data_IF_820477717356
#
_entry.id   IF_820477717356
#
_cell.length_a   1.000
_cell.length_b   1.000
_cell.length_c   1.000
_cell.angle_alpha   90.00
_cell.angle_beta   90.00
_cell.angle_gamma   90.00
#
_symmetry.space_group_name_H-M   'P 1'
#
loop_
_entity.id
_entity.type
_entity.pdbx_description
1 polymer ?
#
# COMPACT_ATOMS: atom_id res chain seq x y z
N UNK A 1 -38.00 -15.05 13.33
CA UNK A 1 -37.31 -14.41 11.93
C UNK A 1 -35.37 -14.64 12.73
N UNK A 2 -35.49 -13.90 13.69
CA UNK A 2 -34.10 -13.93 14.42
C UNK A 2 -33.07 -14.72 14.50
N UNK A 3 -33.69 -15.98 14.45
CA UNK A 3 -32.81 -17.35 14.69
C UNK A 3 -31.97 -18.00 13.47
N UNK A 4 -32.67 -17.28 12.78
CA UNK A 4 -32.42 -18.30 10.78
C UNK A 4 -31.07 -16.88 10.76
N UNK A 5 -31.03 -15.62 10.57
CA UNK A 5 -29.44 -15.53 10.77
C UNK A 5 -28.61 -15.46 11.69
N UNK A 6 -28.38 -15.67 12.82
CA UNK A 6 -27.31 -16.07 13.35
C UNK A 6 -26.95 -17.56 12.98
N UNK A 7 -27.90 -18.34 12.61
CA UNK A 7 -27.20 -19.49 11.90
C UNK A 7 -26.59 -19.44 10.31
N UNK A 8 -27.08 -18.51 9.49
CA UNK A 8 -26.47 -17.84 8.52
C UNK A 8 -25.03 -17.61 8.61
N UNK A 9 -25.23 -16.43 9.17
CA UNK A 9 -23.64 -16.09 10.23
C UNK A 9 -22.75 -16.78 10.52
N UNK A 10 -23.43 -17.57 11.40
CA UNK A 10 -22.65 -18.94 12.34
C UNK A 10 -21.33 -19.46 11.08
N UNK A 11 -22.60 -20.15 10.23
CA UNK A 11 -22.06 -20.92 9.28
C UNK A 11 -21.06 -20.20 8.06
N UNK A 12 -21.51 -18.65 8.12
CA UNK A 12 -20.31 -17.78 7.17
C UNK A 12 -19.34 -18.35 7.75
N UNK A 13 -19.01 -18.22 8.85
CA UNK A 13 -17.93 -17.55 9.84
C UNK A 13 -17.29 -18.92 10.60
N UNK A 14 -18.24 -20.71 10.13
CA UNK A 14 -17.15 -21.93 9.73
C UNK A 14 -17.15 -22.13 8.39
N UNK A 15 -17.22 -21.32 7.64
CA UNK A 15 -16.80 -22.04 6.41
C UNK A 15 -15.20 -21.39 5.98
N UNK A 16 -14.68 -20.48 6.85
CA UNK A 16 -13.76 -19.72 6.58
C UNK A 16 -12.90 -20.21 7.71
N UNK A 17 -12.14 -21.41 7.47
CA UNK A 17 -11.17 -22.11 7.52
C UNK A 17 -9.90 -22.13 6.69
N UNK A 18 -9.12 -20.90 7.13
CA UNK A 18 -8.06 -20.55 6.33
C UNK A 18 -6.79 -21.14 7.00
N UNK A 19 -6.55 -21.97 5.64
CA UNK A 19 -4.78 -22.01 5.76
C UNK A 19 -4.31 -20.87 5.68
N UNK A 20 -3.26 -21.10 6.31
CA UNK A 20 -2.59 -19.55 6.70
C UNK A 20 -1.36 -19.81 5.60
N UNK A 21 -1.07 -19.73 4.55
CA UNK A 21 -0.08 -19.63 2.96
C UNK A 21 0.26 -18.33 3.18
N UNK A 22 1.88 -18.36 3.14
CA UNK A 22 2.20 -16.92 2.94
C UNK A 22 2.48 -15.96 1.63
N UNK A 23 1.75 -15.11 2.14
CA UNK A 23 1.62 -14.32 1.13
C UNK A 23 2.89 -13.38 0.50
N UNK A 24 2.82 -13.10 -0.77
CA UNK A 24 4.08 -12.50 -1.53
C UNK A 24 4.39 -10.96 -1.31
N UNK A 25 2.77 -10.68 -1.11
CA UNK A 25 2.54 -9.02 -1.41
C UNK A 25 3.37 -8.52 0.31
N UNK A 26 3.54 -7.61 0.54
CA UNK A 26 3.62 -7.07 1.93
C UNK A 26 2.27 -6.08 2.66
N UNK A 27 2.11 -5.98 4.27
CA UNK A 27 0.85 -5.19 4.17
C UNK A 27 1.76 -4.49 5.07
N UNK A 28 1.22 -2.87 4.78
CA UNK A 28 1.59 -1.70 5.45
C UNK A 28 0.16 -1.51 6.51
N UNK A 29 0.09 -1.18 8.24
CA UNK A 29 -0.60 -1.13 8.72
C UNK A 29 -1.45 0.74 8.22
N UNK A 30 -0.55 1.60 7.94
CA UNK A 30 -0.80 2.98 7.07
C UNK A 30 -1.01 2.68 5.14
N UNK A 31 -1.77 2.14 4.93
CA UNK A 31 -1.84 1.55 3.82
C UNK A 31 -3.34 2.40 3.17
N UNK A 32 -4.05 3.29 4.00
CA UNK A 32 -4.86 4.60 3.70
C UNK A 32 -3.92 5.59 3.18
N UNK A 33 -2.74 5.56 3.53
CA UNK A 33 -1.79 6.89 3.33
C UNK A 33 -0.97 6.61 1.86
N UNK A 34 -1.06 4.72 1.55
CA UNK A 34 -0.05 4.04 0.94
C UNK A 34 -0.73 3.44 -0.52
N UNK A 35 -2.08 4.46 -0.56
CA UNK A 35 -2.88 3.48 -2.04
C UNK A 35 -2.14 3.34 -2.73
N UNK A 36 -1.34 4.30 -3.60
CA UNK A 36 -0.70 4.31 -4.94
C UNK A 36 0.76 2.70 -4.70
N UNK A 37 1.23 1.95 -3.49
CA UNK A 37 1.72 0.97 -3.69
C UNK A 37 1.12 -0.17 -4.11
N UNK A 38 -0.76 -0.07 -3.61
CA UNK A 38 -1.12 -1.71 -4.24
C UNK A 38 -2.22 -1.27 -5.00
N UNK A 39 -2.67 0.11 -5.26
CA UNK A 39 -3.04 0.15 -6.68
C UNK A 39 -3.00 1.64 -7.28
N UNK A 40 -2.35 1.62 -8.71
CA UNK A 40 -2.07 2.79 -9.95
C UNK A 40 -3.01 3.63 -10.14
N UNK A 41 -4.37 3.41 -9.69
CA UNK A 41 -5.50 3.99 -10.19
C UNK A 41 -5.64 5.17 -9.55
N UNK A 42 -4.85 5.32 -7.71
CA UNK A 42 -5.05 5.88 -6.63
C UNK A 42 -3.78 7.19 -6.73
N UNK A 43 -3.04 6.80 -8.12
CA UNK A 43 -1.85 8.04 -8.06
C UNK A 43 -2.42 9.29 -8.61
N UNK A 44 -1.87 10.32 -8.32
CA UNK A 44 -2.67 12.08 -8.38
C UNK A 44 -3.64 11.99 -7.74
N UNK A 45 -4.12 11.30 -6.73
CA UNK A 45 -5.93 11.69 -6.12
C UNK A 45 -5.69 13.25 -5.78
N UNK A 46 -4.62 13.39 -5.50
CA UNK A 46 -4.90 14.89 -4.94
C UNK A 46 -4.02 15.60 -6.06
N UNK A 47 -4.78 17.17 -5.75
CA UNK A 47 -3.84 18.32 -6.61
C UNK A 47 -2.49 18.68 -6.50
N UNK A 48 -1.25 17.62 -5.75
CA UNK A 48 -0.41 17.49 -4.83
C UNK A 48 0.66 16.98 -5.64
N UNK A 49 1.77 17.34 -5.25
CA UNK A 49 2.43 16.39 -5.28
C UNK A 49 2.77 15.88 -3.69
N UNK A 50 2.33 14.41 -4.24
CA UNK A 50 2.47 13.27 -2.55
C UNK A 50 3.99 12.39 -2.89
N UNK A 51 4.28 12.62 -1.45
CA UNK A 51 6.03 11.34 -1.21
C UNK A 51 5.50 10.57 -0.13
N UNK A 52 5.69 9.49 -0.12
CA UNK A 52 5.75 8.73 0.80
C UNK A 52 6.68 7.58 0.77
N UNK A 53 6.91 7.61 2.37
CA UNK A 53 8.11 6.06 2.15
C UNK A 53 7.61 5.75 4.06
N UNK A 54 7.91 4.46 4.02
CA UNK A 54 7.72 3.36 5.23
C UNK A 54 9.06 2.85 5.33
N UNK A 55 8.94 2.11 6.19
CA UNK A 55 10.00 1.37 7.06
C UNK A 55 8.88 0.66 7.73
N UNK A 56 8.60 -0.55 7.68
CA UNK A 56 8.32 -2.15 8.63
C UNK A 56 9.43 -2.96 8.80
N UNK A 57 9.49 -3.25 10.27
CA UNK A 57 10.27 -4.30 10.81
C UNK A 57 9.29 -4.99 11.39
N UNK A 58 8.66 -6.24 10.78
CA UNK A 58 8.18 -7.78 11.27
C UNK A 58 8.33 -8.35 11.87
N UNK A 59 7.71 -8.95 12.89
CA UNK A 59 7.95 -10.11 13.80
C UNK A 59 9.24 -9.45 14.81
N UNK A 60 9.70 -8.30 15.63
CA UNK A 60 10.22 -8.09 15.74
C UNK A 60 10.80 -8.75 17.07
N UNK A 61 11.98 -9.48 16.99
CA UNK A 61 12.76 -10.49 18.24
C UNK A 61 12.92 -11.83 17.74
N UNK A 62 12.91 -12.06 16.09
CA UNK A 62 13.53 -13.11 15.45
C UNK A 62 14.55 -13.03 15.10
N UNK A 63 15.46 -13.93 14.97
CA UNK A 63 16.73 -13.64 13.99
C UNK A 63 16.62 -13.09 12.30
N UNK A 64 16.82 -12.73 11.93
CA UNK A 64 16.78 -12.04 10.15
C UNK A 64 14.79 -12.29 10.43
N UNK A 65 14.11 -11.48 11.11
CA UNK A 65 13.14 -10.94 10.70
C UNK A 65 12.65 -10.32 9.58
N UNK A 66 11.36 -9.98 9.03
CA UNK A 66 11.33 -9.09 7.95
C UNK A 66 11.35 -7.68 7.94
N UNK A 67 11.78 -7.02 7.15
CA UNK A 67 11.96 -5.40 7.26
C UNK A 67 11.87 -5.55 5.64
N UNK A 68 10.53 -4.54 5.58
CA UNK A 68 10.63 -3.81 3.88
C UNK A 68 10.47 -2.61 4.65
N UNK A 69 11.18 -1.64 3.31
CA UNK A 69 11.44 -0.11 2.87
C UNK A 69 10.41 0.16 1.39
N UNK A 70 9.94 1.31 1.95
CA UNK A 70 8.99 1.67 0.76
C UNK A 70 9.43 3.08 0.44
N UNK A 71 9.46 3.47 -0.96
CA UNK A 71 9.14 4.96 -1.30
C UNK A 71 8.61 5.24 -2.06
N UNK A 72 7.75 6.23 -2.35
CA UNK A 72 7.05 6.48 -3.26
C UNK A 72 6.66 7.94 -3.72
N UNK A 73 6.60 8.24 -4.92
CA UNK A 73 6.21 9.93 -5.59
C UNK A 73 4.72 9.83 -6.16
N UNK A 74 4.38 10.34 -6.38
CA UNK A 74 2.92 10.65 -7.05
C UNK A 74 2.61 12.05 -7.16
N UNK A 75 1.84 12.81 -8.52
CA UNK A 75 1.51 13.43 -8.83
C UNK A 75 0.10 14.02 -10.03
N UNK A 76 -1.02 15.07 -9.75
CA UNK A 76 -1.42 14.68 -10.62
C UNK A 76 -1.45 16.40 -11.33
N UNK A 77 -1.60 15.63 -12.77
CA UNK A 77 -1.87 17.18 -14.12
C UNK A 77 -2.39 16.83 -14.89
N UNK A 78 -2.75 18.13 -15.35
CA UNK A 78 -3.70 18.25 -16.60
C UNK A 78 -3.22 18.09 -17.71
N UNK A 79 -3.69 17.01 -18.73
CA UNK A 79 -3.34 17.15 -20.10
C UNK A 79 -4.59 17.24 -20.99
N UNK A 80 -4.86 17.44 -22.15
CA UNK A 80 -6.20 17.07 -23.01
C UNK A 80 -7.48 17.72 -22.28
N UNK A 81 -7.20 18.26 -21.42
CA UNK A 81 -8.84 19.19 -20.51
C UNK A 81 -8.89 17.73 -19.63
N UNK A 82 -8.24 17.47 -19.31
CA UNK A 82 -8.81 15.62 -18.52
C UNK A 82 -7.77 15.54 -17.23
N UNK A 83 -7.42 15.33 -16.46
CA UNK A 83 -6.68 14.78 -15.61
C UNK A 83 -6.08 13.42 -15.50
N UNK A 84 -5.17 13.79 -15.35
CA UNK A 84 -4.15 12.33 -15.22
C UNK A 84 -3.37 12.45 -14.34
N UNK A 85 -2.83 10.78 -13.59
CA UNK A 85 -1.84 10.77 -12.47
C UNK A 85 -0.31 10.02 -12.86
N UNK A 86 0.62 10.36 -12.34
CA UNK A 86 1.90 9.82 -13.11
C UNK A 86 1.95 9.45 -11.30
N UNK A 87 3.11 8.68 -11.07
CA UNK A 87 3.85 7.76 -10.00
C UNK A 87 5.05 6.97 -9.77
N UNK A 88 5.84 7.26 -9.52
CA UNK A 88 6.92 6.22 -9.22
C UNK A 88 7.19 5.54 -8.09
N UNK A 89 7.44 4.32 -7.63
CA UNK A 89 7.51 3.80 -6.44
C UNK A 89 8.89 2.66 -6.56
N UNK A 90 8.91 2.33 -5.28
CA UNK A 90 10.13 1.54 -5.22
C UNK A 90 9.78 0.92 -3.59
N UNK A 91 9.91 -0.48 -3.84
CA UNK A 91 9.99 -1.31 -2.50
C UNK A 91 11.04 -2.05 -2.48
N UNK A 92 11.45 -2.59 -1.37
CA UNK A 92 12.80 -3.23 -1.19
C UNK A 92 12.37 -4.46 0.55
N UNK A 93 11.96 -5.56 -0.02
CA UNK A 93 11.66 -6.69 1.13
C UNK A 93 12.39 -7.48 1.11
N UNK A 94 12.83 -7.65 2.63
CA UNK A 94 13.81 -8.41 3.33
C UNK A 94 13.30 -9.79 3.90
N UNK A 95 13.49 -10.87 3.76
CA UNK A 95 13.01 -12.21 4.37
C UNK A 95 13.56 -12.91 4.51
N UNK A 96 14.69 -13.54 5.78
CA UNK A 96 15.77 -14.33 5.88
C UNK A 96 16.68 -14.01 5.15
N UNK A 97 16.75 -14.47 3.98
CA UNK A 97 17.72 -14.69 2.73
C UNK A 97 17.23 -14.09 1.58
N UNK A 98 16.00 -14.06 1.62
CA UNK A 98 15.58 -13.26 -0.11
C UNK A 98 15.60 -11.88 0.52
N UNK A 99 15.73 -10.76 -0.76
CA UNK A 99 15.60 -9.46 -1.01
C UNK A 99 14.62 -9.47 -2.64
N UNK A 100 13.61 -9.31 -1.96
CA UNK A 100 12.60 -8.68 -3.21
C UNK A 100 12.06 -7.31 -3.25
N UNK A 101 12.85 -6.83 -4.62
CA UNK A 101 12.87 -5.31 -5.16
C UNK A 101 11.91 -5.11 -6.19
N UNK A 102 11.12 -3.82 -5.74
CA UNK A 102 9.98 -3.66 -6.91
C UNK A 102 10.62 -2.32 -7.21
N UNK A 103 10.53 -1.98 -8.56
CA UNK A 103 10.46 -0.28 -9.17
C UNK A 103 9.53 -0.22 -10.17
N UNK A 104 8.63 0.44 -10.17
CA UNK A 104 7.44 0.65 -10.88
C UNK A 104 7.04 2.02 -11.20
N UNK A 105 6.86 2.54 -12.27
CA UNK A 105 6.02 3.70 -12.79
C UNK A 105 4.92 3.33 -12.89
N UNK A 106 4.05 4.02 -12.62
CA UNK A 106 2.36 4.39 -12.54
C UNK A 106 1.68 5.46 -13.13
N UNK A 107 0.81 5.02 -13.87
CA UNK A 107 -0.33 6.01 -14.93
C UNK A 107 -1.88 5.85 -14.17
N UNK A 108 -2.47 7.13 -14.24
CA UNK A 108 -4.05 7.20 -14.01
C UNK A 108 -4.59 8.11 -14.60
N UNK A 109 -5.64 8.09 -15.66
CA UNK A 109 -6.59 8.24 -16.38
C UNK A 109 -7.85 8.93 -15.26
N UNK A 110 -8.31 10.30 -15.51
CA UNK A 110 -9.34 10.39 -14.44
C UNK A 110 -10.30 10.92 -15.16
N UNK A 111 -11.51 10.60 -14.94
CA UNK A 111 -12.57 11.19 -15.81
C UNK A 111 -14.03 11.41 -14.57
N UNK A 112 -14.65 12.29 -15.10
CA UNK A 112 -15.78 12.44 -13.47
C UNK A 112 -16.92 11.45 -14.39
N UNK A 113 -17.54 10.69 -13.22
CA UNK A 113 -18.80 10.03 -12.76
C UNK A 113 -19.48 9.82 -12.05
N UNK A 114 -20.72 9.91 -12.00
CA UNK A 114 -22.15 9.43 -10.49
C UNK A 114 -21.57 10.62 -9.69
N UNK A 115 -20.84 12.06 -10.34
CA UNK A 115 -21.01 13.11 -9.11
C UNK A 115 -19.52 12.84 -8.23
N UNK A 116 -18.73 12.04 -8.72
CA UNK A 116 -17.35 11.72 -8.27
C UNK A 116 -16.40 11.31 -9.01
N UNK A 117 -15.34 11.02 -8.99
CA UNK A 117 -14.23 10.93 -9.94
C UNK A 117 -13.89 9.69 -9.96
N UNK A 118 -14.18 8.83 -11.09
CA UNK A 118 -13.36 7.47 -11.46
C UNK A 118 -12.05 7.38 -11.62
N UNK A 119 -10.90 7.05 -11.57
CA UNK A 119 -9.98 6.87 -12.00
C UNK A 119 -9.51 5.35 -12.38
N UNK A 120 -8.62 5.25 -13.63
CA UNK A 120 -8.77 4.23 -14.04
C UNK A 120 -6.92 3.86 -13.96
N UNK A 121 -5.92 2.87 -13.42
CA UNK A 121 -4.62 3.25 -13.57
C UNK A 121 -3.98 1.91 -13.84
N UNK A 122 -2.99 2.13 -14.60
CA UNK A 122 -1.99 0.88 -14.70
C UNK A 122 -0.18 1.26 -14.25
N UNK A 123 0.28 0.24 -14.07
CA UNK A 123 1.49 -0.22 -13.55
C UNK A 123 2.40 -0.95 -14.44
N UNK A 124 4.09 -0.71 -14.64
CA UNK A 124 4.90 -1.18 -14.95
C UNK A 124 6.09 -0.95 -14.62
N UNK A 125 6.80 -2.10 -13.81
CA UNK A 125 7.81 -2.47 -13.19
C UNK A 125 9.00 -3.39 -13.57
N UNK A 126 9.79 -3.35 -12.86
CA UNK A 126 10.60 -4.46 -12.84
C UNK A 126 10.72 -5.25 -11.19
N UNK A 127 10.56 -6.25 -11.27
CA UNK A 127 11.11 -7.34 -9.87
C UNK A 127 11.96 -7.54 -9.99
N UNK A 128 13.23 -7.94 -9.01
CA UNK A 128 14.37 -8.16 -9.03
C UNK A 128 13.96 -9.12 -7.82
N UNK A 129 14.14 -10.21 -7.77
CA UNK A 129 14.43 -11.26 -6.48
C UNK A 129 16.45 -11.56 -6.56
N UNK A 130 16.22 -11.46 -5.23
CA UNK A 130 17.99 -11.82 -5.04
C UNK A 130 17.54 -13.10 -3.37
N UNK A 131 18.37 -14.37 -4.01
CA UNK A 131 18.64 -15.19 -2.81
C UNK A 131 20.12 -15.06 -2.39
N UNK A 132 20.42 -14.74 -0.90
CA UNK A 132 21.65 -14.78 -0.25
C UNK A 132 22.34 -15.87 0.13
N UNK A 133 22.44 -16.94 -0.60
CA UNK A 133 23.28 -18.38 -0.52
C UNK A 133 24.43 -18.58 0.55
N UNK A 134 25.18 -17.15 0.53
CA UNK A 134 26.35 -17.26 1.62
C UNK A 134 26.04 -17.02 2.68
N UNK A 135 25.07 -16.59 3.33
CA UNK A 135 24.18 -16.40 4.49
C UNK A 135 23.54 -17.52 5.08
N UNK A 136 23.45 -18.90 4.52
CA UNK A 136 23.28 -20.50 4.77
C UNK A 136 24.13 -20.82 5.64
N UNK A 137 23.32 -21.28 6.61
CA UNK A 137 24.32 -22.06 8.29
C UNK A 137 23.97 -23.68 7.76
N UNK A 138 25.36 -24.01 6.81
CA UNK A 138 25.06 -25.24 6.42
C UNK A 138 25.65 -26.04 7.43
N UNK A 139 25.23 -27.56 7.72
CA UNK A 139 25.78 -28.48 8.61
C UNK A 139 27.38 -29.02 7.72
N UNK A 140 26.69 -28.81 6.66
CA UNK A 140 27.62 -29.66 5.66
C UNK A 140 27.91 -28.39 4.57
N UNK A 141 29.45 -27.89 4.71
CA UNK A 141 29.90 -26.81 3.76
C UNK A 141 29.76 -26.81 2.16
N UNK A 142 29.62 -28.26 1.80
CA UNK A 142 29.19 -28.27 0.40
C UNK A 142 28.40 -29.23 -0.56
N UNK A 143 27.13 -28.62 0.40
CA UNK A 143 25.61 -29.15 0.05
C UNK A 143 25.42 -28.57 -1.45
N UNK A 144 25.57 -29.39 -2.98
CA UNK A 144 25.11 -28.68 -4.31
C UNK A 144 23.87 -28.39 -4.42
N UNK A 145 22.74 -29.05 -3.09
CA UNK A 145 21.72 -28.42 -3.23
C UNK A 145 21.39 -26.54 -2.83
N UNK A 146 22.16 -26.07 -2.11
CA UNK A 146 22.63 -24.60 -1.82
C UNK A 146 23.38 -24.16 -2.67
N UNK A 147 23.11 -22.67 -3.20
CA UNK A 147 23.83 -21.98 -4.08
C UNK A 147 25.10 -21.35 -2.75
N UNK A 148 26.22 -21.15 -2.99
CA UNK A 148 27.04 -20.70 -1.40
C UNK A 148 27.47 -19.52 -2.55
N UNK A 149 26.26 -18.72 -3.36
CA UNK A 149 26.98 -17.84 -3.79
C UNK A 149 25.92 -16.91 -3.71
N UNK A 150 25.23 -15.37 -3.97
CA UNK A 150 24.35 -14.33 -3.80
C UNK A 150 23.91 -14.63 -5.44
N UNK A 151 22.49 -15.31 -5.58
CA UNK A 151 21.86 -15.28 -7.26
C UNK A 151 20.69 -14.40 -7.35
N UNK A 152 20.45 -13.98 -8.57
CA UNK A 152 19.77 -12.97 -8.94
C UNK A 152 19.32 -13.14 -10.46
N UNK A 153 17.75 -12.55 -10.10
CA UNK A 153 16.85 -12.91 -11.39
C UNK A 153 15.93 -11.72 -11.31
N UNK A 154 15.41 -10.97 -12.50
CA UNK A 154 14.84 -10.08 -13.18
C UNK A 154 13.55 -10.44 -13.74
N UNK A 155 12.20 -9.66 -13.62
CA UNK A 155 10.70 -10.00 -14.59
C UNK A 155 10.73 -8.59 -14.79
N UNK A 156 9.74 -8.32 -15.57
CA UNK A 156 8.57 -7.60 -15.84
C UNK A 156 7.45 -7.70 -14.95
N UNK A 157 7.10 -6.82 -13.90
CA UNK A 157 5.76 -7.24 -13.24
C UNK A 157 4.78 -5.80 -13.80
N UNK A 158 3.57 -6.28 -13.70
CA UNK A 158 2.46 -5.60 -14.75
C UNK A 158 1.55 -5.52 -13.77
N UNK A 159 0.64 -4.22 -13.19
CA UNK A 159 -0.36 -4.08 -12.44
C UNK A 159 -1.39 -3.45 -13.20
N UNK A 160 -3.15 -3.16 -12.44
CA UNK A 160 -3.89 -2.17 -13.14
C UNK A 160 -4.50 -1.84 -12.23
N UNK A 161 -5.97 -1.43 -11.98
CA UNK A 161 -6.17 -1.06 -10.98
C UNK A 161 -8.02 0.29 -11.08
N UNK A 162 -8.60 0.00 -10.56
CA UNK A 162 -10.06 1.02 -10.71
C UNK A 162 -10.02 2.00 -8.88
N UNK A 163 -10.28 2.76 -9.42
CA UNK A 163 -10.32 4.12 -7.96
C UNK A 163 -11.32 4.35 -8.17
N UNK A 164 -12.52 4.85 -7.85
CA UNK A 164 -13.56 5.30 -7.37
C UNK A 164 -13.47 6.68 -6.07
N UNK A 165 -13.99 7.88 -6.63
CA UNK A 165 -13.64 8.77 -4.69
C UNK A 165 -14.85 9.77 -5.13
N UNK A 166 -15.72 9.67 -4.32
CA UNK A 166 -16.78 10.77 -4.05
C UNK A 166 -16.47 11.42 -2.77
N UNK A 167 -17.18 12.46 -2.35
CA UNK A 167 -16.90 13.99 -1.76
C UNK A 167 -16.58 13.11 0.03
N UNK A 168 -16.80 11.71 0.48
CA UNK A 168 -16.47 11.49 1.76
C UNK A 168 -16.22 10.24 1.89
N UNK A 169 -15.71 9.58 0.85
CA UNK A 169 -16.08 7.96 0.41
C UNK A 169 -14.82 7.78 -0.75
N UNK A 170 -14.47 6.59 -0.72
CA UNK A 170 -13.69 5.58 -1.86
C UNK A 170 -14.02 4.59 -2.13
N UNK A 171 -14.03 3.97 -2.95
CA UNK A 171 -13.30 2.43 -2.99
C UNK A 171 -12.90 1.80 -4.54
N UNK A 172 -11.74 1.09 -4.09
CA UNK A 172 -10.94 0.57 -5.29
C UNK A 172 -10.53 -1.28 -5.29
N UNK A 173 -10.30 -1.25 -6.39
CA UNK A 173 -10.32 -2.51 -6.95
C UNK A 173 -8.77 -2.45 -7.23
N UNK A 174 -7.87 -3.44 -7.22
CA UNK A 174 -6.93 -3.62 -8.16
C UNK A 174 -6.38 -4.90 -8.01
N UNK A 175 -5.36 -5.22 -9.24
CA UNK A 175 -4.40 -6.54 -9.45
C UNK A 175 -2.87 -6.34 -9.43
N UNK A 176 -2.19 -6.95 -8.87
CA UNK A 176 -0.74 -6.51 -8.36
C UNK A 176 0.00 -7.86 -9.76
N UNK A 177 1.33 -7.85 -10.06
CA UNK A 177 1.84 -9.40 -10.67
C UNK A 177 0.83 -9.81 -11.75
N UNK A 178 0.34 -9.07 -12.71
CA UNK A 178 -1.33 -10.03 -13.39
C UNK A 178 -0.20 -10.56 -14.36
N UNK A 179 0.58 -10.27 -14.92
CA UNK A 179 1.55 -11.26 -15.88
C UNK A 179 1.82 -12.60 -15.02
N UNK A 180 1.81 -12.95 -13.99
CA UNK A 180 2.49 -13.80 -12.72
C UNK A 180 3.39 -14.16 -13.14
N UNK A 181 4.98 -13.18 -12.86
CA UNK A 181 6.03 -13.01 -13.06
C UNK A 181 6.80 -14.23 -12.94
N UNK A 182 7.53 -15.04 -13.82
CA UNK A 182 8.61 -15.78 -13.42
C UNK A 182 10.00 -15.30 -13.55
N UNK A 183 10.65 -15.35 -11.81
CA UNK A 183 11.94 -14.42 -12.22
C UNK A 183 12.63 -15.72 -11.95
N UNK A 184 13.99 -16.40 -12.85
CA UNK A 184 14.63 -17.15 -13.18
C UNK A 184 15.59 -16.98 -12.00
N UNK A 185 16.25 -17.77 -10.75
CA UNK A 185 17.09 -17.87 -9.69
C UNK A 185 18.32 -18.52 -10.25
N UNK A 186 19.60 -18.07 -10.78
CA UNK A 186 20.62 -18.68 -11.09
C UNK A 186 20.40 -19.85 -12.61
N UNK A 187 20.57 -21.15 -12.66
CA UNK A 187 20.56 -21.79 -13.78
C UNK A 187 19.53 -23.11 -13.42
N UNK A 188 19.02 -23.33 -12.40
CA UNK A 188 17.74 -24.29 -12.36
C UNK A 188 16.81 -24.07 -11.32
N UNK A 189 16.85 -22.65 -10.30
CA UNK A 189 15.79 -22.74 -9.55
C UNK A 189 14.67 -21.60 -10.15
N UNK A 190 13.70 -20.72 -10.06
CA UNK A 190 12.60 -20.20 -10.41
C UNK A 190 11.44 -20.12 -9.04
N UNK A 191 11.25 -18.59 -9.60
CA UNK A 191 10.29 -18.36 -8.23
C UNK A 191 8.95 -17.61 -9.43
N UNK A 192 7.70 -18.09 -9.13
CA UNK A 192 6.87 -17.77 -9.73
C UNK A 192 6.16 -16.93 -8.73
N UNK A 193 5.35 -15.78 -9.35
CA UNK A 193 4.91 -15.08 -8.20
C UNK A 193 3.23 -14.67 -8.57
N UNK A 194 2.75 -15.31 -7.83
CA UNK A 194 1.18 -14.68 -8.45
C UNK A 194 0.97 -13.91 -8.03
N UNK A 195 -0.47 -13.33 -8.98
CA UNK A 195 -1.28 -11.79 -8.78
C UNK A 195 -1.86 -12.76 -7.82
N UNK A 196 -1.75 -10.86 -7.46
CA UNK A 196 -2.39 -10.37 -5.91
C UNK A 196 -3.63 -9.48 -6.31
N UNK A 197 -4.73 -9.87 -5.32
CA UNK A 197 -6.04 -9.39 -5.69
C UNK A 197 -6.39 -8.11 -4.63
N UNK A 198 -6.61 -6.34 -4.82
CA UNK A 198 -6.79 -5.83 -3.60
C UNK A 198 -8.14 -5.26 -3.49
N UNK A 199 -8.79 -5.06 -2.76
CA UNK A 199 -9.96 -4.35 -2.67
C UNK A 199 -10.03 -3.30 -1.20
N UNK A 200 -10.45 -2.07 -1.45
CA UNK A 200 -9.61 -1.01 -0.05
C UNK A 200 -10.97 0.07 -0.55
N UNK A 201 -11.45 0.13 0.76
CA UNK A 201 -12.39 1.36 0.69
C UNK A 201 -12.35 1.94 2.04
N UNK A 202 -12.92 3.31 1.95
CA UNK A 202 -12.92 4.09 3.18
C UNK A 202 -14.11 5.47 3.13
N UNK A 203 -14.29 5.98 3.99
CA UNK A 203 -15.23 6.83 4.65
C UNK A 203 -14.27 8.18 5.32
N UNK A 204 -14.65 8.90 5.58
CA UNK A 204 -14.65 10.70 6.68
C UNK A 204 -15.61 10.83 7.22
N UNK A 205 -16.42 10.65 7.97
CA UNK A 205 -17.67 10.91 9.41
C UNK A 205 -17.32 11.89 10.20
N UNK A 206 -18.02 12.91 9.49
CA UNK A 206 -17.41 14.43 10.26
C UNK A 206 -18.18 14.46 11.63
N UNK A 207 -17.68 14.78 12.53
CA UNK A 207 -18.64 14.63 13.74
C UNK A 207 -19.08 16.16 14.03
N UNK A 208 -20.43 16.30 15.38
CA UNK A 208 -20.67 17.22 15.15
C UNK A 208 -19.72 18.61 15.54
N UNK A 209 -18.54 18.07 15.86
CA UNK A 209 -17.39 19.03 16.42
C UNK A 209 -16.81 19.35 15.07
N UNK A 210 -16.49 20.26 14.31
CA UNK A 210 -15.72 20.41 13.26
C UNK A 210 -14.28 19.64 12.56
N UNK A 211 -13.57 19.81 13.88
CA UNK A 211 -12.57 19.42 13.98
C UNK A 211 -12.40 18.00 14.55
N UNK A 212 -13.36 17.36 14.35
CA UNK A 212 -13.28 16.14 14.90
C UNK A 212 -14.34 15.56 13.70
N UNK A 213 -13.30 13.92 13.18
CA UNK A 213 -13.63 12.96 12.20
C UNK A 213 -13.40 11.40 13.12
N UNK A 214 -14.18 10.79 12.08
CA UNK A 214 -13.85 9.25 12.08
C UNK A 214 -13.50 8.61 10.55
N UNK A 215 -12.85 8.03 10.37
CA UNK A 215 -11.85 7.70 9.33
C UNK A 215 -12.01 5.82 9.36
N UNK A 216 -13.45 5.32 9.17
CA UNK A 216 -13.32 4.06 8.85
C UNK A 216 -12.58 3.71 7.59
N UNK A 217 -11.27 2.45 7.48
CA UNK A 217 -10.96 2.06 6.32
C UNK A 217 -11.11 0.21 6.02
N UNK A 218 -10.83 -0.15 5.00
CA UNK A 218 -10.78 -1.79 4.61
C UNK A 218 -9.83 -1.71 3.98
N UNK A 219 -8.83 -2.94 3.76
CA UNK A 219 -8.24 -3.11 2.72
C UNK A 219 -8.35 -4.76 2.76
N UNK A 220 -8.54 -5.50 1.64
CA UNK A 220 -8.77 -6.73 1.82
C UNK A 220 -7.64 -7.29 0.48
N UNK A 221 -6.92 -8.11 0.75
CA UNK A 221 -6.40 -9.02 -0.96
C UNK A 221 -6.11 -10.56 -0.28
N UNK A 222 -5.75 -10.96 -1.60
CA UNK A 222 -5.75 -12.39 -1.63
C UNK A 222 -5.03 -12.77 -3.09
N UNK A 223 -4.34 -13.39 -3.20
CA UNK A 223 -3.60 -14.76 -3.89
C UNK A 223 -4.24 -15.55 -4.13
N UNK A 224 -5.71 -15.80 -4.04
CA UNK A 224 -6.65 -16.89 -4.29
C UNK A 224 -6.02 -18.33 -3.70
N UNK A 225 -4.73 -18.25 -2.72
CA UNK A 225 -4.42 -19.27 -1.86
C UNK A 225 -4.55 -18.67 -0.56
N UNK A 226 -4.56 -17.87 -0.17
CA UNK A 226 -4.56 -17.12 1.12
C UNK A 226 -5.05 -15.68 1.18
N UNK A 227 -5.54 -15.15 2.06
CA UNK A 227 -5.81 -13.90 2.30
C UNK A 227 -6.01 -13.08 3.45
N UNK A 228 -5.95 -11.70 3.51
CA UNK A 228 -5.66 -10.83 4.23
C UNK A 228 -6.88 -9.48 4.32
N UNK A 229 -7.62 -9.76 5.30
CA UNK A 229 -8.36 -8.23 5.65
C UNK A 229 -7.82 -7.32 6.97
N UNK A 230 -7.37 -6.23 6.59
CA UNK A 230 -7.06 -5.35 7.24
C UNK A 230 -8.47 -4.27 7.88
N UNK A 231 -8.92 -4.05 8.62
CA UNK A 231 -10.56 -3.25 9.05
C UNK A 231 -9.74 -1.89 10.05
N UNK A 232 -9.97 -1.04 9.62
CA UNK A 232 -8.98 0.30 10.55
C UNK A 232 -10.44 1.12 10.99
N UNK A 233 -10.05 1.61 11.76
CA UNK A 233 -11.01 2.50 12.53
C UNK A 233 -9.43 3.83 13.14
N UNK A 234 -10.08 5.26 12.61
CA UNK A 234 -9.29 6.23 13.10
C UNK A 234 -9.99 7.26 13.16
N UNK A 235 -9.32 8.28 14.90
CA UNK A 235 -10.34 9.44 15.38
C UNK A 235 -9.18 9.97 14.95
N UNK A 236 -9.97 11.17 13.91
CA UNK A 236 -8.75 12.28 13.44
C UNK A 236 -9.22 13.70 14.10
N UNK A 237 -8.71 14.23 14.99
CA UNK A 237 -8.51 15.97 14.65
C UNK A 237 -8.08 17.00 13.77
N UNK A 238 -8.50 17.34 13.54
CA UNK A 238 -8.35 18.71 12.06
C UNK A 238 -8.07 20.04 12.57
N UNK A 239 -7.43 21.14 12.46
CA UNK A 239 -7.19 22.22 13.01
C UNK A 239 -6.16 23.16 12.00
N UNK A 240 -6.98 23.74 11.04
CA UNK A 240 -6.02 24.15 10.37
C UNK A 240 -4.57 23.39 9.51
N UNK A 241 -4.00 23.75 9.59
CA UNK A 241 -2.58 22.63 9.21
C UNK A 241 -2.01 21.68 9.76
N UNK A 242 -2.63 21.51 11.10
CA UNK A 242 -2.47 20.40 11.66
C UNK A 242 -3.59 19.34 12.14
N UNK A 243 -2.93 17.89 12.20
CA UNK A 243 -4.05 17.28 11.87
C UNK A 243 -3.44 15.86 12.81
N UNK A 244 -3.83 15.33 13.96
CA UNK A 244 -3.63 14.78 14.57
C UNK A 244 -4.53 13.03 13.90
N UNK A 245 -4.15 11.98 14.57
CA UNK A 245 -4.75 10.87 14.65
C UNK A 245 -4.60 9.52 15.27
N UNK A 246 -5.37 9.18 16.24
CA UNK A 246 -5.25 7.62 17.14
C UNK A 246 -5.88 6.73 16.00
N UNK A 247 -5.65 5.29 16.02
CA UNK A 247 -6.87 4.42 15.60
C UNK A 247 -6.22 3.16 15.53
N UNK A 248 -7.33 1.89 15.44
CA UNK A 248 -7.11 1.51 15.40
C UNK A 248 -6.77 -0.08 14.44
N UNK A 249 -6.66 -1.38 14.12
CA UNK A 249 -6.84 -1.92 12.95
C UNK A 249 -7.17 -3.48 13.56
N UNK A 250 -7.72 -4.14 12.89
CA UNK A 250 -7.82 -5.60 13.45
C UNK A 250 -7.91 -6.36 12.18
N UNK A 251 -6.86 -7.23 11.80
CA UNK A 251 -7.16 -8.19 11.39
C UNK A 251 -7.33 -9.10 11.88
N UNK A 252 -8.70 -9.71 11.08
CA UNK A 252 -8.63 -11.54 11.78
C UNK A 252 -8.09 -12.55 11.94
N UNK A 253 -8.34 -13.04 12.85
CA UNK A 253 -7.13 -14.32 13.46
C UNK A 253 -5.73 -13.96 13.50
N UNK A 254 -5.41 -12.71 12.80
CA UNK A 254 -4.02 -12.51 12.32
C UNK A 254 -3.07 -11.66 13.57
N UNK A 255 -3.78 -10.39 13.22
CA UNK A 255 -3.09 -9.51 14.67
C UNK A 255 -4.17 -8.04 14.89
N UNK A 256 -3.70 -7.74 16.20
CA UNK A 256 -4.53 -6.02 16.39
C UNK A 256 -3.32 -5.19 16.16
N UNK A 257 -3.80 -4.15 15.22
CA UNK A 257 -2.65 -2.85 15.47
C UNK A 257 -3.43 -1.25 15.84
N UNK A 258 -2.45 -0.96 16.70
CA UNK A 258 -2.45 0.84 17.01
C UNK A 258 -1.57 1.14 16.00
N UNK A 259 -2.19 2.38 15.95
CA UNK A 259 -1.99 3.35 15.08
C UNK A 259 -1.85 5.07 15.97
N UNK A 260 -0.42 5.59 15.22
CA UNK A 260 -0.99 6.99 15.94
C UNK A 260 0.14 7.91 14.92
N UNK A 261 -0.65 9.36 14.74
CA UNK A 261 0.46 9.97 13.69
C UNK A 261 -0.42 11.39 14.07
N UNK A 262 0.46 11.98 12.96
CA UNK A 262 -0.03 13.63 12.31
C UNK A 262 0.36 14.13 11.15
N UNK A 263 -0.25 15.20 10.85
CA UNK A 263 0.28 16.31 9.94
C UNK A 263 0.23 17.59 10.46
N UNK A 264 1.53 18.09 10.12
CA UNK A 264 2.53 19.01 10.10
C UNK A 264 3.49 20.00 9.29
N UNK A 265 2.59 20.69 8.40
CA UNK A 265 2.91 21.93 7.77
C UNK A 265 3.37 21.07 5.97
N UNK A 266 2.18 20.04 6.21
CA UNK A 266 2.20 18.98 5.05
C UNK A 266 3.39 17.74 5.01
N UNK A 267 4.07 18.17 6.28
CA UNK A 267 5.05 16.72 7.22
C UNK A 267 3.85 16.01 7.34
N UNK A 268 3.61 15.00 6.56
CA UNK A 268 2.76 13.58 7.76
C UNK A 268 3.66 12.56 8.52
N UNK A 269 3.73 12.26 9.54
CA UNK A 269 4.27 11.09 10.20
C UNK A 269 3.26 10.19 10.94
N UNK A 270 3.82 8.64 10.85
CA UNK A 270 2.63 7.73 11.02
C UNK A 270 3.60 6.98 12.01
N UNK A 271 2.98 6.32 13.00
CA UNK A 271 3.70 5.20 13.94
C UNK A 271 2.79 3.87 14.11
N UNK A 272 2.90 2.71 13.94
CA UNK A 272 2.01 1.56 14.46
C UNK A 272 2.50 0.59 15.10
N UNK A 273 2.12 -0.24 15.64
CA UNK A 273 2.47 -1.31 16.60
C UNK A 273 1.40 -2.73 16.62
N UNK A 274 1.95 -3.48 15.88
CA UNK A 274 0.86 -4.41 15.60
C UNK A 274 1.58 -5.39 16.47
N UNK A 275 0.28 -6.16 16.88
CA UNK A 275 0.67 -7.70 18.35
C UNK A 275 -0.17 -8.48 17.92
N UNK A 276 0.65 -9.21 16.97
CA UNK A 276 0.17 -10.58 16.70
C UNK A 276 -0.84 -11.86 17.86
N UNK A 277 -2.14 -11.74 17.20
CA UNK A 277 -3.25 -12.75 17.87
C UNK A 277 -3.35 -14.22 17.71
N UNK A 278 -2.69 -14.19 16.43
CA UNK A 278 -1.68 -15.56 16.00
C UNK A 278 -1.40 -16.88 16.76
N UNK A 279 -1.17 -17.47 16.55
CA UNK A 279 0.21 -18.81 16.85
C UNK A 279 1.68 -18.20 16.83
N UNK A 280 1.78 -17.60 15.95
CA UNK A 280 3.29 -17.21 16.01
C UNK A 280 3.13 -15.67 16.81
N UNK A 281 3.77 -15.06 17.79
CA UNK A 281 3.67 -14.48 18.61
C UNK A 281 5.50 -14.31 19.18
N UNK A 282 6.02 -13.28 18.24
CA UNK A 282 7.43 -13.06 19.19
C UNK A 282 7.63 -12.32 20.17
N UNK A 283 6.54 -12.05 21.06
CA UNK A 283 6.11 -10.94 21.82
C UNK A 283 6.74 -9.97 21.95
N UNK A 284 7.03 -9.43 20.81
CA UNK A 284 7.77 -7.94 20.38
C UNK A 284 7.22 -7.41 19.10
N UNK A 285 6.17 -8.19 18.89
CA UNK A 285 4.79 -7.48 17.31
C UNK A 285 5.62 -6.66 16.24
N UNK A 286 5.41 -6.49 15.59
CA UNK A 286 5.97 -5.58 14.63
C UNK A 286 5.65 -4.51 14.84
N UNK A 287 6.65 -3.49 14.58
CA UNK A 287 6.50 -2.05 13.96
C UNK A 287 6.72 -1.57 12.63
N UNK A 288 6.21 0.03 12.14
CA UNK A 288 6.12 0.44 10.74
C UNK A 288 6.15 2.06 11.50
N UNK A 289 6.71 2.92 10.54
CA UNK A 289 6.81 4.06 10.70
C UNK A 289 6.34 4.77 9.37
N UNK A 290 6.12 5.43 9.30
CA UNK A 290 5.29 6.23 7.77
C UNK A 290 5.36 7.36 7.94
N UNK A 291 6.07 8.44 6.49
CA UNK A 291 6.20 9.60 6.46
C UNK A 291 5.87 10.01 5.12
N UNK A 292 5.43 11.02 5.04
CA UNK A 292 4.65 11.68 3.79
C UNK A 292 4.73 13.02 3.73
N UNK A 293 4.84 13.80 3.01
CA UNK A 293 5.00 15.01 2.26
C UNK A 293 4.58 15.17 1.49
N UNK A 294 3.33 16.45 1.86
CA UNK A 294 2.45 16.90 0.26
C UNK A 294 2.66 17.84 -0.08
N UNK A 295 3.38 18.60 -1.48
CA UNK A 295 3.28 20.04 -1.50
C UNK A 295 2.59 20.60 -2.99
N UNK A 296 1.92 22.02 -2.97
CA UNK A 296 1.20 22.47 -3.68
C UNK A 296 2.35 22.22 -4.71
N UNK A 297 1.44 21.76 -5.94
CA UNK A 297 1.97 21.97 -7.19
C UNK A 297 1.37 23.07 -7.90
N UNK A 298 2.06 24.65 -8.54
CA UNK A 298 1.75 25.18 -8.87
C UNK A 298 1.50 25.13 -10.52
N UNK A 299 1.31 24.17 -11.02
CA UNK A 299 1.43 23.84 -12.79
C UNK A 299 0.42 24.34 -13.62
N UNK A 300 -0.02 25.64 -13.26
CA UNK A 300 -0.76 26.36 -14.22
C UNK A 300 0.44 27.60 -14.62
N UNK A 301 0.90 27.47 -15.86
CA UNK A 301 1.77 28.06 -16.43
C UNK A 301 0.91 29.75 -16.06
N UNK A 302 1.25 30.82 -15.32
CA UNK A 302 0.78 31.97 -15.11
C UNK A 302 1.02 32.65 -16.67
N UNK A 303 0.34 33.08 -17.41
CA UNK A 303 0.01 33.75 -18.18
C UNK A 303 0.43 34.98 -18.41
N UNK A 304 2.11 35.25 -18.77
CA UNK A 304 2.63 36.66 -18.79
C UNK A 304 1.61 37.89 -19.49
N UNK A 305 0.36 38.42 -18.72
CA UNK A 305 -0.03 38.81 -19.60
C UNK A 305 0.92 40.13 -20.28
N UNK A 306 1.51 39.87 -21.53
CA UNK A 306 2.04 41.08 -22.42
C UNK A 306 0.92 42.54 -22.67
N UNK A 307 0.31 42.57 -22.58
CA UNK A 307 -0.87 43.06 -22.86
C UNK A 307 -0.53 44.18 -21.76
N UNK A 308 0.29 45.16 -21.61
CA UNK A 308 0.86 46.50 -21.06
C UNK A 308 -0.33 47.17 -22.25
N UNK A 309 -1.77 47.29 -21.95
CA UNK A 309 -2.26 49.05 -23.05
C UNK A 309 -1.64 50.25 -22.72
N UNK A 310 -0.13 50.36 -23.61
CA UNK A 310 -0.13 52.09 -23.56
C UNK A 310 -0.99 52.74 -24.10
N UNK A 311 -1.68 53.71 -23.16
CA UNK A 311 -2.39 54.90 -23.64
C UNK A 311 -1.50 55.41 -24.12
N UNK A 312 -1.35 56.03 -25.19
CA UNK A 312 -0.55 57.13 -25.87
C UNK A 312 -2.05 57.94 -25.05
N UNK A 313 -1.55 59.20 -24.39
CA UNK A 313 -2.35 60.61 -24.50
C UNK A 313 -2.06 61.34 -25.65
#
# INVERSE_FOLDING_TARGET
>A
MFKRGYIIITTILLLVSVESQAQYDVSFSHYFDMEPSFNAAAVGKSPKLNIAAAYAMELAGFKRNPNTMYAGADAQFLLLKQFHGAGIQLMNDQIGLFSHKRLALQYAFKFKLFGGQLSTGISAGLLSETFDGTKVDLEESNDPAFSSSKIEGNSLDLAAGLYYSHRNWYVGISAQHLNSPCVQLGETNELQVDATYYLTGGATIRLRNPFLSIQPSLLFRTDLSGYRGDITGRFTYTNEKKMFYAGLSYAPTISTTVLIGGKFHGIVLGYSYEIYTSAINPGNGSHEIFVGYQMDLNLQKKGKNMHKSVRVL
#
